data_IF_314019121726
#
_entry.id   IF_314019121726
#
_cell.length_a   1.000
_cell.length_b   1.000
_cell.length_c   1.000
_cell.angle_alpha   90.00
_cell.angle_beta   90.00
_cell.angle_gamma   90.00
#
_symmetry.space_group_name_H-M   'P 1'
#
loop_
_entity.id
_entity.type
_entity.pdbx_description
1 polymer ?
#
# COMPACT_ATOMS: atom_id res chain seq x y z
N UNK A 1 11.17 -9.73 -6.17
CA UNK A 1 11.71 -8.22 -6.95
C UNK A 1 13.02 -7.96 -6.90
N UNK A 2 13.13 -6.88 -8.19
CA UNK A 2 14.14 -6.16 -7.96
C UNK A 2 14.07 -4.65 -8.57
N UNK A 3 13.87 -3.48 -7.72
CA UNK A 3 13.20 -2.57 -7.77
C UNK A 3 14.23 -1.60 -8.65
N UNK A 4 13.78 -1.21 -9.67
CA UNK A 4 14.50 -0.22 -10.71
C UNK A 4 13.59 0.82 -10.69
N UNK A 5 13.72 2.00 -10.62
CA UNK A 5 13.48 3.41 -10.61
C UNK A 5 12.84 3.86 -9.41
N UNK A 6 11.56 4.41 -9.22
CA UNK A 6 11.04 4.84 -8.02
C UNK A 6 10.49 3.81 -7.00
N UNK A 7 10.81 3.95 -5.89
CA UNK A 7 9.86 2.77 -5.11
C UNK A 7 9.10 3.45 -4.47
N UNK A 8 7.85 2.67 -4.20
CA UNK A 8 6.77 2.74 -2.54
C UNK A 8 7.38 1.92 -1.53
N UNK A 9 7.36 2.60 -0.55
CA UNK A 9 7.60 2.46 0.95
C UNK A 9 6.48 2.79 1.30
N UNK A 10 5.75 1.77 1.78
CA UNK A 10 4.67 1.41 2.78
C UNK A 10 4.62 0.14 4.05
N UNK A 11 4.44 1.04 5.33
CA UNK A 11 4.32 0.34 6.37
C UNK A 11 2.89 -0.34 6.36
N UNK A 12 2.65 -1.76 6.40
CA UNK A 12 1.67 -2.61 6.98
C UNK A 12 1.18 -2.83 8.15
N UNK A 13 -0.16 -2.62 8.89
CA UNK A 13 -0.07 -2.26 10.15
C UNK A 13 -0.40 -4.20 10.75
N UNK A 14 0.81 -5.17 10.06
CA UNK A 14 0.43 -6.77 10.26
C UNK A 14 2.07 -7.21 10.43
N UNK A 15 2.08 -8.06 11.12
CA UNK A 15 3.61 -9.05 11.21
C UNK A 15 3.40 -9.41 9.74
N UNK A 16 5.27 -9.65 9.51
CA UNK A 16 5.57 -10.00 8.48
C UNK A 16 5.28 -11.49 7.93
N UNK A 17 5.10 -12.65 8.77
CA UNK A 17 4.29 -13.82 9.17
C UNK A 17 2.93 -14.14 8.66
N UNK A 18 2.16 -12.86 8.67
CA UNK A 18 1.03 -12.18 7.96
C UNK A 18 0.67 -11.93 6.79
N UNK A 19 1.59 -11.37 6.23
CA UNK A 19 1.17 -10.70 4.95
C UNK A 19 2.13 -11.27 4.53
N UNK A 20 3.29 -12.57 4.36
CA UNK A 20 4.00 -13.14 3.68
C UNK A 20 3.19 -14.03 2.85
N UNK A 21 2.05 -14.14 3.08
CA UNK A 21 0.98 -15.63 2.33
C UNK A 21 -0.02 -14.62 1.17
N UNK A 22 -0.15 -13.76 2.15
CA UNK A 22 -1.03 -12.53 1.05
C UNK A 22 -0.40 -11.74 -0.24
N UNK A 23 0.91 -11.51 0.22
CA UNK A 23 1.69 -10.87 -1.01
C UNK A 23 3.02 -11.69 -1.49
N UNK A 24 2.57 -11.92 -2.86
CA UNK A 24 3.71 -12.83 -3.52
C UNK A 24 5.34 -12.18 -3.74
N UNK A 25 6.40 -12.88 -3.30
CA UNK A 25 7.48 -12.47 -3.32
C UNK A 25 7.74 -11.63 -4.86
N UNK A 26 7.13 -11.87 -6.08
CA UNK A 26 7.38 -11.04 -7.48
C UNK A 26 6.40 -9.90 -7.67
N UNK A 27 5.64 -9.86 -6.10
CA UNK A 27 5.09 -8.59 -6.35
C UNK A 27 5.50 -7.31 -5.85
N UNK A 28 6.08 -7.61 -4.22
CA UNK A 28 6.87 -6.86 -3.41
C UNK A 28 8.25 -7.41 -2.12
N UNK A 29 8.95 -6.43 -2.02
CA UNK A 29 9.79 -7.27 -0.98
C UNK A 29 9.16 -6.74 0.56
N UNK A 30 8.79 -7.62 1.20
CA UNK A 30 8.28 -7.60 2.72
C UNK A 30 9.84 -7.58 3.28
N UNK A 31 9.94 -6.86 4.39
CA UNK A 31 10.78 -6.75 5.50
C UNK A 31 10.21 -6.39 7.23
N UNK A 32 11.00 -6.89 8.15
CA UNK A 32 10.16 -7.02 9.30
C UNK A 32 10.70 -5.51 9.70
N UNK A 33 9.54 -5.29 10.52
CA UNK A 33 9.74 -3.71 10.94
C UNK A 33 9.63 -3.71 12.48
N UNK A 34 8.63 -4.30 13.27
CA UNK A 34 8.85 -4.58 14.36
C UNK A 34 7.85 -5.96 14.83
N UNK A 35 7.34 -6.18 15.75
CA UNK A 35 5.92 -7.47 15.93
C UNK A 35 5.24 -7.70 15.53
N UNK A 36 4.99 -6.34 15.37
CA UNK A 36 3.64 -6.39 14.71
C UNK A 36 3.09 -5.14 13.11
N UNK A 37 4.17 -5.05 12.84
CA UNK A 37 4.35 -4.50 11.62
C UNK A 37 5.43 -4.60 10.77
N UNK A 38 4.92 -4.35 9.21
CA UNK A 38 6.25 -5.23 8.35
C UNK A 38 6.53 -4.05 7.00
N UNK A 39 7.38 -3.45 7.03
CA UNK A 39 7.99 -2.68 5.11
C UNK A 39 7.33 -3.43 4.77
N UNK A 40 6.60 -2.91 3.25
CA UNK A 40 6.65 -3.09 1.75
C UNK A 40 7.17 -2.50 1.14
N UNK A 41 8.10 -2.40 -0.14
CA UNK A 41 8.62 -2.01 -1.01
C UNK A 41 8.41 -2.77 -2.20
N UNK A 42 8.09 -1.60 -2.96
CA UNK A 42 7.54 -2.52 -4.30
C UNK A 42 8.05 -0.91 -5.29
N UNK A 43 8.09 -1.75 -6.60
CA UNK A 43 8.46 -0.66 -7.78
C UNK A 43 7.07 0.57 -7.93
N UNK A 44 7.19 2.01 -8.17
CA UNK A 44 6.52 2.28 -8.53
C UNK A 44 5.62 3.23 -9.27
N UNK A 45 6.22 2.57 -10.47
CA UNK A 45 5.68 3.06 -11.99
C UNK A 45 4.11 2.68 -12.00
N UNK A 46 3.47 2.18 -11.64
CA UNK A 46 1.72 2.40 -11.87
C UNK A 46 1.37 2.88 -10.22
N UNK A 47 1.05 4.16 -9.72
CA UNK A 47 0.79 4.26 -8.57
C UNK A 47 -0.81 3.84 -8.53
N UNK A 48 -1.44 4.02 -9.57
CA UNK A 48 -2.97 3.86 -9.36
C UNK A 48 -3.28 2.40 -9.12
N UNK A 49 -2.53 1.42 -10.15
CA UNK A 49 -2.86 -0.20 -9.51
C UNK A 49 -2.40 0.04 -8.28
N UNK A 50 -1.06 0.24 -7.71
CA UNK A 50 -0.79 0.48 -5.82
C UNK A 50 -1.93 0.64 -5.19
N UNK A 51 -2.84 1.75 -5.63
CA UNK A 51 -3.70 2.52 -4.53
C UNK A 51 -4.81 0.98 -4.84
N UNK A 52 -5.10 0.69 -5.91
CA UNK A 52 -6.58 -0.50 -5.32
C UNK A 52 -5.76 -1.60 -4.86
N UNK A 53 -4.36 -2.21 -5.49
CA UNK A 53 -4.20 -3.08 -4.90
C UNK A 53 -4.16 -3.32 -3.16
N UNK A 54 -3.43 -1.82 -2.53
CA UNK A 54 -3.43 -1.53 -1.08
C UNK A 54 -4.72 -1.81 -0.30
N UNK A 55 -5.68 -0.85 -1.07
CA UNK A 55 -7.16 -1.37 -0.38
C UNK A 55 -7.56 -2.53 -0.64
N UNK A 56 -7.22 -3.24 -1.76
CA UNK A 56 -7.89 -4.59 -1.56
C UNK A 56 -6.93 -5.89 -0.51
N UNK A 57 -5.91 -5.05 -0.12
CA UNK A 57 -5.15 -6.16 1.19
C UNK A 57 -5.90 -5.68 2.60
N UNK A 58 -6.83 -4.70 2.93
CA UNK A 58 -7.87 -4.89 4.16
C UNK A 58 -7.09 -5.18 4.82
N UNK A 59 -5.88 -4.16 5.09
CA UNK A 59 -5.28 -3.96 6.38
C UNK A 59 -4.83 -2.35 6.61
N UNK A 60 -4.78 -2.20 8.19
CA UNK A 60 -4.58 -0.32 7.75
C UNK A 60 -2.85 -0.50 7.30
N UNK A 61 -2.66 0.82 6.89
CA UNK A 61 -1.11 1.47 6.24
C UNK A 61 -0.75 2.15 6.27
N UNK A 62 0.49 2.84 6.30
CA UNK A 62 1.21 4.24 5.97
C UNK A 62 2.25 4.59 5.17
N UNK A 63 1.62 4.70 4.31
CA UNK A 63 2.50 5.01 2.88
C UNK A 63 3.95 6.68 3.23
N UNK A 64 5.20 6.14 3.27
CA UNK A 64 5.98 6.72 3.58
C UNK A 64 6.77 7.34 2.19
N UNK A 65 6.62 7.16 0.65
CA UNK A 65 6.99 7.21 -0.90
C UNK A 65 6.57 6.10 -1.64
N UNK A 66 6.03 6.86 -2.48
CA UNK A 66 6.23 8.11 -3.03
C UNK A 66 5.32 8.94 -2.34
N UNK A 67 6.12 10.34 -2.21
CA UNK A 67 4.64 11.76 -1.78
C UNK A 67 3.14 11.70 -2.63
N UNK A 68 3.62 11.05 -4.13
CA UNK A 68 2.29 11.19 -4.89
C UNK A 68 1.45 9.84 -4.68
N UNK A 69 1.81 8.77 -4.07
CA UNK A 69 0.88 8.07 -4.06
C UNK A 69 -0.06 8.21 -2.46
N UNK A 70 0.42 8.84 -1.48
CA UNK A 70 -0.27 9.77 -0.58
C UNK A 70 -1.51 10.27 -0.94
N UNK A 71 -1.17 11.45 -1.95
CA UNK A 71 -2.10 11.99 -2.98
C UNK A 71 -2.82 11.68 -3.29
N UNK A 72 -2.61 10.29 -4.11
CA UNK A 72 -3.50 9.87 -4.61
C UNK A 72 -4.60 8.70 -3.97
N UNK A 73 -4.35 7.98 -2.88
CA UNK A 73 -5.42 7.30 -1.99
C UNK A 73 -5.87 8.49 -1.40
N UNK A 74 -5.64 9.85 -1.26
CA UNK A 74 -6.06 10.88 -0.34
C UNK A 74 -7.43 11.04 -1.58
N UNK A 75 -7.05 11.32 -2.36
CA UNK A 75 -8.30 11.74 -3.90
C UNK A 75 -9.00 10.60 -3.91
N UNK A 76 -8.86 9.24 -3.73
CA UNK A 76 -9.44 8.26 -3.88
C UNK A 76 -10.63 7.89 -2.84
N UNK A 77 -10.24 8.16 -1.39
CA UNK A 77 -10.97 8.25 -0.17
C UNK A 77 -11.50 9.73 -0.33
N UNK A 78 -11.58 10.57 -0.60
CA UNK A 78 -12.51 11.54 -1.19
C UNK A 78 -13.68 11.53 -2.01
N UNK A 79 -13.08 11.07 -3.07
CA UNK A 79 -14.21 10.41 -4.13
C UNK A 79 -15.21 9.84 -3.41
N UNK A 80 -14.57 8.40 -2.61
CA UNK A 80 -15.24 7.08 -1.88
C UNK A 80 -16.52 7.94 -1.06
N UNK A 81 -15.90 8.91 0.17
CA UNK A 81 -16.89 9.34 0.40
C UNK A 81 -17.84 10.49 0.02
N UNK A 82 -17.41 11.22 -0.53
CA UNK A 82 -18.81 12.03 -1.65
C UNK A 82 -19.53 11.12 -1.95
N UNK A 83 -19.08 10.04 -2.50
CA UNK A 83 -20.54 8.94 -3.16
C UNK A 83 -21.18 8.33 -1.92
N UNK A 84 -20.65 7.90 -1.03
CA UNK A 84 -21.37 7.45 -0.05
C UNK A 84 -22.45 8.43 0.67
N UNK A 85 -21.46 10.16 1.06
CA UNK A 85 -22.45 10.86 1.17
C UNK A 85 -23.87 11.28 0.60
N UNK A 86 -23.64 10.93 -0.87
CA UNK A 86 -24.58 11.53 -2.00
C UNK A 86 -25.11 10.32 -2.18
N UNK A 87 -25.73 8.85 -1.47
CA UNK A 87 -26.36 7.60 -1.77
C UNK A 87 -27.17 7.55 -0.53
N UNK A 88 -27.02 8.69 0.33
CA UNK A 88 -27.77 9.00 1.90
C UNK A 88 -29.24 9.76 1.72
#
# INVERSE_FOLDING_TARGET
>A
VTIQGEEARVVLHKPLDDMLPRIPPAAALLEPLDGSRCLMRCPAYQLDWLVYWLMSLEVEFEVQDPPALKQRLRAAGERVARAMAASA
#
